data_IF_350695619121
#
_entry.id   IF_350695619121
#
_cell.length_a   1.000
_cell.length_b   1.000
_cell.length_c   1.000
_cell.angle_alpha   90.00
_cell.angle_beta   90.00
_cell.angle_gamma   90.00
#
_symmetry.space_group_name_H-M   'P 1'
#
loop_
_entity.id
_entity.type
_entity.pdbx_description
1 polymer ?
#
# COMPACT_ATOMS: atom_id res chain seq x y z
N UNK A 1 4.39 -14.20 -6.79
CA UNK A 1 3.12 -13.67 -6.31
C UNK A 1 2.74 -12.30 -6.22
N UNK A 2 1.94 -11.13 -6.73
CA UNK A 2 2.08 -10.10 -6.81
C UNK A 2 1.46 -9.35 -5.61
N UNK A 3 1.79 -8.17 -5.00
CA UNK A 3 1.35 -7.12 -3.77
C UNK A 3 1.33 -5.82 -4.24
N UNK A 4 -0.33 -5.44 -3.97
CA UNK A 4 -0.47 -4.20 -4.52
C UNK A 4 -0.30 -2.87 -3.53
N UNK A 5 0.30 -2.14 -3.87
CA UNK A 5 0.35 -0.69 -3.19
C UNK A 5 -0.49 0.21 -2.96
N UNK A 6 -1.66 0.26 -2.16
CA UNK A 6 -2.36 1.41 -2.51
C UNK A 6 -2.53 2.54 -1.35
N UNK A 7 -3.02 3.37 -2.15
CA UNK A 7 -3.17 4.81 -0.78
C UNK A 7 -4.63 5.38 -0.82
N UNK A 8 -5.07 5.83 0.52
CA UNK A 8 -6.05 6.39 0.40
C UNK A 8 -6.34 7.88 0.11
N UNK A 9 -6.83 8.50 -0.44
CA UNK A 9 -7.45 9.93 -0.85
C UNK A 9 -8.16 10.07 0.16
N UNK A 10 -8.41 11.60 -0.26
CA UNK A 10 -9.17 12.83 0.79
C UNK A 10 -10.64 12.54 0.78
N UNK A 11 -10.91 11.51 0.29
CA UNK A 11 -12.37 10.65 0.21
C UNK A 11 -12.38 9.93 0.82
N UNK A 12 -11.55 9.19 1.04
CA UNK A 12 -11.25 7.66 1.33
C UNK A 12 -11.51 6.76 0.39
N UNK A 13 -11.25 7.07 -0.79
CA UNK A 13 -11.49 6.03 -1.56
C UNK A 13 -9.83 5.43 -1.90
N UNK A 14 -9.30 3.97 -2.11
CA UNK A 14 -7.92 3.08 -2.21
C UNK A 14 -7.62 3.46 -3.64
N UNK A 15 -6.52 3.97 -3.94
CA UNK A 15 -6.55 4.24 -5.12
C UNK A 15 -4.63 3.52 -5.31
N UNK A 16 -4.97 2.61 -6.85
CA UNK A 16 -3.02 1.53 -7.15
C UNK A 16 -2.44 2.67 -7.27
N UNK A 17 -1.27 2.42 -6.27
CA UNK A 17 0.21 3.17 -6.54
C UNK A 17 1.41 2.71 -7.27
N UNK A 18 1.69 0.97 -6.93
CA UNK A 18 2.49 0.14 -7.35
C UNK A 18 2.70 -1.12 -7.10
N UNK A 19 2.56 -2.34 -7.99
CA UNK A 19 2.92 -3.71 -7.33
C UNK A 19 4.31 -4.07 -7.56
N UNK A 20 4.32 -5.26 -6.31
CA UNK A 20 5.74 -5.61 -5.98
C UNK A 20 5.32 -7.05 -6.06
N UNK A 21 6.59 -8.19 -6.22
CA UNK A 21 6.62 -9.26 -5.95
C UNK A 21 6.41 -9.90 -4.45
N UNK A 22 7.56 -9.06 -3.73
CA UNK A 22 8.32 -9.39 -2.92
C UNK A 22 7.25 -8.14 -1.74
N UNK A 23 6.72 -9.16 -0.48
CA UNK A 23 6.52 -8.21 0.65
C UNK A 23 6.89 -7.14 1.44
N UNK A 24 8.11 -7.67 1.47
CA UNK A 24 9.26 -6.62 2.45
C UNK A 24 9.58 -5.55 1.60
N UNK A 25 9.63 -5.41 -0.05
CA UNK A 25 9.47 -4.53 -0.78
C UNK A 25 8.85 -3.70 -1.00
N UNK A 26 7.17 -4.59 -1.06
CA UNK A 26 5.97 -3.71 -1.14
C UNK A 26 6.25 -2.67 0.66
N UNK A 27 6.02 -3.73 1.69
CA UNK A 27 6.37 -2.64 2.93
C UNK A 27 7.23 -1.47 2.59
N UNK A 28 8.27 -1.92 2.24
CA UNK A 28 9.24 -0.66 2.20
C UNK A 28 9.25 1.03 1.41
N UNK A 29 8.49 0.51 0.69
CA UNK A 29 7.78 1.22 -0.50
C UNK A 29 6.97 2.09 -0.10
N UNK A 30 5.66 1.35 0.61
CA UNK A 30 4.77 1.89 0.95
C UNK A 30 4.84 2.53 2.36
N UNK A 31 5.76 2.21 3.26
CA UNK A 31 6.45 2.81 4.37
C UNK A 31 6.97 4.05 4.37
N UNK A 32 7.53 4.09 3.40
CA UNK A 32 8.33 5.53 2.49
C UNK A 32 7.20 6.46 2.12
N UNK A 33 6.41 6.20 1.24
CA UNK A 33 5.35 6.65 0.82
C UNK A 33 4.13 7.31 2.10
N UNK A 34 4.24 6.66 3.43
CA UNK A 34 3.76 7.15 4.02
C UNK A 34 4.06 8.02 4.94
N UNK A 35 5.56 7.84 4.79
CA UNK A 35 6.23 8.89 5.42
C UNK A 35 6.37 10.62 4.86
N UNK A 36 6.15 10.02 3.26
CA UNK A 36 6.49 11.70 2.59
C UNK A 36 5.16 11.84 2.56
N UNK A 37 4.03 11.32 2.75
CA UNK A 37 2.55 11.86 1.96
C UNK A 37 2.13 12.69 2.96
N UNK A 38 2.17 11.32 4.12
CA UNK A 38 1.55 11.19 5.71
C UNK A 38 -0.05 11.12 5.29
N UNK A 39 0.00 10.28 4.03
CA UNK A 39 -1.55 9.08 3.87
C UNK A 39 -1.09 7.86 3.96
N UNK A 40 -2.68 7.00 4.18
CA UNK A 40 -2.45 6.03 4.91
C UNK A 40 -2.49 4.82 3.22
N UNK A 41 -1.47 4.31 3.63
CA UNK A 41 -0.71 3.28 2.46
C UNK A 41 -1.71 1.99 2.61
N UNK A 42 -1.83 0.82 2.26
CA UNK A 42 -2.25 -0.75 2.54
C UNK A 42 -1.05 -1.63 1.52
N UNK A 43 -1.03 -2.55 1.50
CA UNK A 43 -0.70 -3.82 1.01
C UNK A 43 -1.69 -4.73 0.60
N UNK A 44 -2.55 -5.17 -0.81
CA UNK A 44 -3.47 -6.22 -1.03
C UNK A 44 -2.86 -6.91 -1.70
N UNK A 45 -3.11 -8.17 -1.92
CA UNK A 45 -2.84 -9.45 -2.33
C UNK A 45 -3.48 -9.06 -3.75
N UNK A 46 -3.18 -10.48 -4.83
CA UNK A 46 -3.89 -10.50 -6.21
C UNK A 46 -5.26 -10.94 -5.95
N UNK A 47 -5.81 -11.26 -5.08
CA UNK A 47 -7.40 -11.49 -4.94
C UNK A 47 -7.87 -10.72 -3.78
N UNK A 48 -7.34 -9.85 -3.46
CA UNK A 48 -7.97 -8.69 -2.74
C UNK A 48 -7.78 -8.29 -1.04
N UNK A 49 -7.19 -9.53 -0.74
CA UNK A 49 -7.06 -9.42 0.71
C UNK A 49 -6.02 -8.68 1.59
N UNK A 50 -6.79 -7.78 2.64
CA UNK A 50 -5.49 -7.06 3.13
C UNK A 50 -4.37 -8.01 3.55
N UNK A 51 -3.53 -7.34 3.41
CA UNK A 51 -2.22 -8.06 4.14
C UNK A 51 -1.42 -7.04 5.07
N UNK A 52 -1.44 -6.22 4.79
CA UNK A 52 -1.25 -4.51 5.94
C UNK A 52 -1.10 -3.29 6.02
N UNK A 53 -1.57 -2.52 7.06
CA UNK A 53 -2.59 -1.46 6.84
C UNK A 53 -1.58 -0.49 7.36
N UNK A 54 -0.52 0.30 6.76
CA UNK A 54 0.54 1.28 7.30
C UNK A 54 0.24 2.92 7.30
N UNK A 55 -0.27 3.10 8.66
CA UNK A 55 -0.30 4.61 8.81
C UNK A 55 0.48 5.39 9.14
N UNK A 56 0.26 6.43 8.91
CA UNK A 56 1.14 7.85 9.14
C UNK A 56 1.66 8.17 11.08
#
# INVERSE_FOLDING_TARGET
MTINIEWQDQHGNWKHYQSKQNQADAYRVAQRRVESTKKRYRLVDGNGHLMDLIEP
#
